data_IF_689057888301
#
_entry.id   IF_689057888301
#
_cell.length_a   1.000
_cell.length_b   1.000
_cell.length_c   1.000
_cell.angle_alpha   90.00
_cell.angle_beta   90.00
_cell.angle_gamma   90.00
#
_symmetry.space_group_name_H-M   'P 1'
#
loop_
_entity.id
_entity.type
_entity.pdbx_description
1 polymer ?
#
# COMPACT_ATOMS: atom_id res chain seq x y z
N UNK A 1 46.30 9.57 45.66
CA UNK A 1 45.38 9.14 44.94
C UNK A 1 45.45 7.87 44.92
N UNK A 2 44.26 6.87 45.09
CA UNK A 2 44.31 5.66 45.41
C UNK A 2 43.86 4.83 44.20
N UNK A 3 45.21 4.03 43.57
CA UNK A 3 45.20 3.47 42.42
C UNK A 3 43.75 2.19 42.38
N UNK A 4 43.39 1.57 43.48
CA UNK A 4 42.61 1.23 43.62
C UNK A 4 40.96 1.36 43.36
N UNK A 5 40.64 2.55 44.08
CA UNK A 5 39.40 2.99 43.39
C UNK A 5 38.76 3.28 41.62
N UNK A 6 40.60 3.27 41.08
CA UNK A 6 40.45 3.89 39.36
C UNK A 6 40.18 2.65 38.42
N UNK A 7 40.32 1.60 39.30
CA UNK A 7 40.40 0.67 38.55
C UNK A 7 38.72 -0.38 38.27
N UNK A 8 37.85 -0.53 38.99
CA UNK A 8 36.99 -0.81 39.15
C UNK A 8 35.70 0.84 38.06
N UNK A 9 36.09 2.20 38.44
CA UNK A 9 36.04 2.92 37.41
C UNK A 9 36.53 3.06 35.92
N UNK A 10 37.30 2.46 35.77
CA UNK A 10 37.92 2.25 34.33
C UNK A 10 37.22 1.17 33.47
N UNK A 11 36.69 -0.21 34.49
CA UNK A 11 36.32 -1.64 34.09
C UNK A 11 34.64 -0.83 33.87
N UNK A 12 33.72 -0.26 34.39
CA UNK A 12 32.62 -0.15 34.08
C UNK A 12 32.83 1.36 32.95
N UNK A 13 33.17 1.99 32.28
CA UNK A 13 33.33 3.15 31.45
C UNK A 13 33.86 1.99 30.32
N UNK A 14 34.81 0.86 30.08
CA UNK A 14 35.24 0.37 29.11
C UNK A 14 33.90 -0.60 29.15
N UNK A 15 32.97 -1.31 29.83
CA UNK A 15 31.62 -1.72 29.34
C UNK A 15 30.86 -0.85 28.89
N UNK A 16 30.50 0.25 29.44
CA UNK A 16 29.47 1.20 28.57
C UNK A 16 30.13 1.46 26.88
N UNK A 17 31.55 1.28 26.63
CA UNK A 17 31.78 1.85 25.11
C UNK A 17 31.38 0.48 24.29
N UNK A 18 31.51 -0.79 24.55
CA UNK A 18 31.55 -2.03 23.82
C UNK A 18 29.86 -2.06 23.73
N UNK A 19 29.23 -1.50 24.28
CA UNK A 19 27.40 -1.55 24.23
C UNK A 19 26.88 -0.92 23.06
N UNK A 20 27.81 0.18 23.24
CA UNK A 20 27.43 1.38 21.66
C UNK A 20 27.45 0.91 20.33
N UNK A 21 28.26 0.04 19.83
CA UNK A 21 28.24 -0.22 18.27
C UNK A 21 28.03 -1.55 17.92
N UNK A 22 26.40 -1.30 18.11
CA UNK A 22 25.86 -2.75 17.26
C UNK A 22 25.71 -2.63 16.06
N UNK A 23 25.85 -3.69 14.91
CA UNK A 23 25.94 -3.60 13.55
C UNK A 23 24.46 -2.81 13.18
N UNK A 24 23.97 -1.88 12.53
CA UNK A 24 22.60 -0.72 12.25
C UNK A 24 22.33 -1.88 10.56
N UNK A 25 21.42 -2.91 11.30
CA UNK A 25 20.82 -3.52 10.25
C UNK A 25 20.28 -2.63 8.91
N UNK A 26 21.23 -2.32 7.51
CA UNK A 26 20.10 -1.96 6.69
C UNK A 26 19.01 -3.00 6.48
N UNK A 27 18.08 -2.23 6.53
CA UNK A 27 16.73 -2.77 5.69
C UNK A 27 16.98 -3.30 4.44
N UNK A 28 17.02 -4.48 3.46
CA UNK A 28 16.84 -4.80 2.25
C UNK A 28 15.51 -4.24 1.61
N UNK A 29 16.07 -3.47 0.74
CA UNK A 29 14.71 -3.17 -0.16
C UNK A 29 13.67 -4.29 -0.53
N UNK A 30 12.43 -4.62 -0.14
CA UNK A 30 11.74 -5.87 -1.06
C UNK A 30 11.36 -5.35 -2.17
N UNK A 31 11.31 -6.16 -3.24
CA UNK A 31 10.91 -5.92 -4.48
C UNK A 31 9.48 -5.22 -4.30
N UNK A 32 8.83 -4.56 -5.59
CA UNK A 32 7.69 -3.68 -5.43
C UNK A 32 6.63 -5.19 -5.24
N UNK A 33 5.93 -5.28 -4.98
CA UNK A 33 4.39 -6.04 -5.12
C UNK A 33 3.80 -5.11 -5.73
N UNK A 34 3.47 -5.41 -7.11
CA UNK A 34 2.78 -5.56 -8.21
C UNK A 34 1.41 -5.58 -7.95
N UNK A 35 0.06 -4.71 -8.26
CA UNK A 35 -0.80 -5.70 -8.08
C UNK A 35 -1.16 -6.65 -9.50
N UNK A 36 -1.66 -7.81 -8.89
CA UNK A 36 -1.88 -8.62 -10.56
C UNK A 36 -2.91 -7.65 -11.45
N UNK A 37 -2.47 -8.06 -12.51
CA UNK A 37 -2.86 -7.36 -13.91
C UNK A 37 -4.41 -8.06 -14.10
N UNK A 38 -5.37 -7.21 -14.24
CA UNK A 38 -6.43 -7.76 -14.12
C UNK A 38 -6.69 -8.93 -15.75
N UNK A 39 -7.34 -10.00 -15.16
CA UNK A 39 -7.38 -10.69 -16.42
C UNK A 39 -8.50 -10.61 -17.62
N UNK A 40 -8.54 -9.62 -18.55
CA UNK A 40 -9.61 -9.18 -19.30
C UNK A 40 -10.48 -10.79 -19.52
N UNK A 41 -11.64 -10.61 -19.33
CA UNK A 41 -12.94 -11.65 -19.38
C UNK A 41 -13.14 -11.16 -20.70
N UNK A 42 -13.49 -11.70 -21.82
CA UNK A 42 -14.20 -11.36 -22.84
C UNK A 42 -15.88 -11.40 -22.93
N UNK A 43 -16.24 -10.22 -22.48
CA UNK A 43 -17.90 -10.34 -22.77
C UNK A 43 -18.71 -10.27 -24.15
N UNK A 44 -19.24 -10.55 -24.11
CA UNK A 44 -20.52 -10.38 -25.56
C UNK A 44 -20.66 -9.11 -25.80
N UNK A 45 -20.92 -8.84 -27.35
CA UNK A 45 -21.09 -7.86 -27.39
C UNK A 45 -22.10 -6.58 -27.16
N UNK A 46 -21.90 -5.84 -26.50
CA UNK A 46 -22.82 -4.77 -26.05
C UNK A 46 -23.92 -4.17 -27.34
N UNK A 47 -25.14 -3.61 -27.50
CA UNK A 47 -25.69 -3.07 -28.28
C UNK A 47 -25.18 -1.52 -28.42
N UNK A 48 -25.25 -1.41 -29.56
CA UNK A 48 -24.27 -0.19 -30.20
C UNK A 48 -25.31 1.30 -29.54
N UNK A 49 -24.62 1.84 -28.58
CA UNK A 49 -24.92 3.03 -28.06
C UNK A 49 -24.88 4.19 -29.50
N UNK A 50 -25.35 5.41 -29.46
CA UNK A 50 -25.69 6.55 -30.20
C UNK A 50 -24.40 6.92 -29.63
N UNK A 51 -23.19 7.88 -30.97
CA UNK A 51 -22.14 8.73 -30.73
C UNK A 51 -22.24 9.55 -29.89
N UNK A 52 -21.59 9.65 -28.57
CA UNK A 52 -21.73 10.54 -27.75
C UNK A 52 -22.51 10.60 -26.34
N UNK A 53 -23.20 9.38 -26.60
CA UNK A 53 -24.44 9.31 -25.63
C UNK A 53 -23.92 7.79 -24.42
N UNK A 54 -23.54 8.01 -23.16
CA UNK A 54 -23.02 7.09 -22.22
C UNK A 54 -24.23 6.55 -21.38
N UNK A 55 -23.96 4.78 -21.65
CA UNK A 55 -24.98 4.35 -20.68
C UNK A 55 -25.00 4.85 -19.35
N UNK A 56 -26.53 4.38 -19.29
CA UNK A 56 -26.83 4.87 -17.73
C UNK A 56 -27.74 3.89 -17.16
N UNK A 57 -27.93 3.32 -15.64
CA UNK A 57 -28.74 2.72 -15.35
C UNK A 57 -28.40 2.08 -13.79
N UNK A 58 -28.61 1.11 -13.27
CA UNK A 58 -29.08 0.68 -12.22
C UNK A 58 -28.52 -0.52 -12.11
N UNK A 59 -27.40 -1.06 -11.20
CA UNK A 59 -27.17 -2.36 -10.80
C UNK A 59 -28.04 -3.54 -10.14
N UNK A 60 -28.09 -4.82 -10.37
CA UNK A 60 -29.31 -5.41 -9.71
C UNK A 60 -29.42 -5.60 -8.40
N UNK A 61 -28.03 -4.82 -7.35
CA UNK A 61 -27.90 -4.21 -6.10
C UNK A 61 -28.86 -2.91 -5.98
N UNK A 62 -29.41 -1.95 -6.90
CA UNK A 62 -29.68 -0.96 -7.48
C UNK A 62 -28.69 0.83 -7.14
N UNK A 63 -27.46 0.14 -7.12
CA UNK A 63 -26.99 1.09 -7.11
C UNK A 63 -26.46 2.25 -8.96
N UNK A 64 -26.47 3.10 -8.64
CA UNK A 64 -26.64 4.03 -9.92
C UNK A 64 -24.83 3.82 -11.08
N UNK A 65 -25.15 3.11 -12.26
CA UNK A 65 -24.29 3.31 -12.79
C UNK A 65 -23.95 4.04 -14.34
N UNK A 66 -22.95 4.50 -14.80
CA UNK A 66 -22.27 5.64 -15.40
C UNK A 66 -21.32 4.54 -16.59
N UNK A 67 -21.85 4.51 -17.49
CA UNK A 67 -20.85 3.83 -18.61
C UNK A 67 -20.90 2.17 -19.02
N UNK A 68 -19.82 1.53 -18.68
CA UNK A 68 -20.02 -0.33 -18.74
C UNK A 68 -19.75 -0.85 -17.68
N UNK A 69 -20.85 -1.58 -17.00
CA UNK A 69 -20.50 -2.05 -15.30
C UNK A 69 -19.60 -3.26 -15.66
N UNK A 70 -19.16 -3.75 -17.03
CA UNK A 70 -18.29 -4.74 -16.78
C UNK A 70 -17.00 -4.31 -17.28
N UNK A 71 -16.92 -2.90 -17.09
CA UNK A 71 -15.54 -2.58 -17.48
C UNK A 71 -14.29 -3.19 -16.66
N UNK A 72 -13.40 -3.26 -17.28
CA UNK A 72 -11.97 -4.09 -16.68
C UNK A 72 -11.32 -2.93 -15.37
N UNK A 73 -11.59 -1.63 -15.52
CA UNK A 73 -11.60 -0.80 -14.29
C UNK A 73 -13.47 -0.33 -13.73
N UNK A 74 -13.53 -0.20 -13.05
CA UNK A 74 -14.66 0.64 -12.01
C UNK A 74 -14.41 1.88 -11.15
N UNK A 75 -14.83 2.62 -11.52
CA UNK A 75 -14.72 3.85 -10.90
C UNK A 75 -15.80 3.95 -9.68
N UNK A 76 -15.61 3.87 -8.28
CA UNK A 76 -16.89 3.91 -7.14
C UNK A 76 -16.70 4.94 -6.63
N UNK A 77 -18.10 5.86 -7.00
CA UNK A 77 -17.70 7.56 -6.17
C UNK A 77 -18.84 7.00 -4.77
N UNK A 78 -18.34 7.90 -3.52
CA UNK A 78 -19.14 7.99 -2.37
C UNK A 78 -19.36 9.60 -2.40
N UNK A 79 -20.76 9.80 -1.99
CA UNK A 79 -21.54 11.66 -1.89
C UNK A 79 -22.29 11.27 -0.88
N UNK A 80 -22.23 12.34 -0.63
CA UNK A 80 -23.56 12.68 0.22
C UNK A 80 -24.30 14.05 0.06
N UNK A 81 -25.08 14.27 0.23
CA UNK A 81 -26.15 15.93 -0.60
C UNK A 81 -26.91 15.91 0.74
N UNK A 82 -26.24 17.31 1.19
CA UNK A 82 -27.51 17.80 2.12
C UNK A 82 -28.28 18.92 1.66
#
# INVERSE_FOLDING_TARGET
>A
MNPKRFVPLGLLIAALVVAACGPKATPTPLPPTEPPAPTATTKAPKPPVSEGEVPMGFTEEGAPYRGDPDAPVTLVEYSDYQ
#
